data_IF_879751165879
#
_entry.id   IF_879751165879
#
_cell.length_a   1.000
_cell.length_b   1.000
_cell.length_c   1.000
_cell.angle_alpha   90.00
_cell.angle_beta   90.00
_cell.angle_gamma   90.00
#
_symmetry.space_group_name_H-M   'P 1'
#
loop_
_entity.id
_entity.type
_entity.pdbx_description
1 polymer ?
#
# COMPACT_ATOMS: atom_id res chain seq x y z
N UNK A 1 -13.66 2.57 24.12
CA UNK A 1 -12.16 1.98 23.78
C UNK A 1 -11.34 2.28 25.70
N UNK A 2 -10.29 1.13 25.46
CA UNK A 2 -8.94 1.09 25.84
C UNK A 2 -7.65 1.52 25.41
N UNK A 3 -6.60 1.98 26.09
CA UNK A 3 -5.53 2.07 25.69
C UNK A 3 -4.44 0.88 26.15
N UNK A 4 -4.38 -0.45 25.73
CA UNK A 4 -3.11 -1.46 26.22
C UNK A 4 -2.09 -0.98 25.90
N UNK A 5 -1.16 -0.99 27.03
CA UNK A 5 0.01 -0.61 27.30
C UNK A 5 1.37 -1.44 26.89
N UNK A 6 0.52 -2.88 26.81
CA UNK A 6 1.42 -3.86 26.64
C UNK A 6 1.91 -4.38 25.29
N UNK A 7 0.81 -4.34 24.65
CA UNK A 7 0.48 -4.19 22.99
C UNK A 7 0.52 -2.94 22.35
N UNK A 8 1.12 -1.81 23.26
CA UNK A 8 0.99 -0.67 22.39
C UNK A 8 -0.54 -0.42 21.28
N UNK A 9 -1.60 -1.00 21.71
CA UNK A 9 -2.70 -1.07 21.18
C UNK A 9 -4.29 -0.33 21.66
N UNK A 10 -4.84 0.28 20.84
CA UNK A 10 -6.44 0.57 21.32
C UNK A 10 -7.60 -0.83 21.25
N UNK A 11 -7.39 -1.31 22.26
CA UNK A 11 -8.80 -2.20 22.55
C UNK A 11 -10.17 -1.89 22.58
N UNK A 12 -11.16 -2.37 21.80
CA UNK A 12 -12.23 -1.87 21.80
C UNK A 12 -13.03 -2.43 23.38
N UNK A 13 -14.15 -1.61 23.77
CA UNK A 13 -15.01 -2.22 24.78
C UNK A 13 -15.83 -3.48 24.20
N UNK A 14 -15.75 -4.68 25.20
CA UNK A 14 -17.06 -5.28 24.88
C UNK A 14 -18.05 -4.67 25.09
N UNK A 15 -18.75 -3.75 25.58
CA UNK A 15 -20.20 -2.92 25.11
C UNK A 15 -19.73 -1.57 24.10
N UNK A 16 -20.44 -2.19 22.83
CA UNK A 16 -20.17 -1.75 22.25
C UNK A 16 -20.96 0.18 21.64
N UNK A 17 -21.95 0.51 23.03
CA UNK A 17 -22.14 1.49 23.31
C UNK A 17 -21.09 2.43 23.49
N UNK A 18 -20.05 1.80 23.90
CA UNK A 18 -18.84 2.75 24.25
C UNK A 18 -17.95 2.71 23.66
N UNK A 19 -17.67 1.98 22.33
CA UNK A 19 -16.74 2.62 20.94
C UNK A 19 -17.24 3.46 19.96
N UNK A 20 -17.98 4.66 20.46
CA UNK A 20 -18.18 5.72 19.60
C UNK A 20 -16.79 6.22 19.41
N UNK A 21 -17.15 7.24 17.65
CA UNK A 21 -15.94 7.92 17.58
C UNK A 21 -16.94 8.76 16.26
N UNK A 22 -16.03 10.23 16.67
CA UNK A 22 -16.72 10.92 15.49
C UNK A 22 -15.76 11.66 14.65
N UNK A 23 -16.65 11.45 13.62
CA UNK A 23 -15.95 11.96 12.25
C UNK A 23 -16.60 13.05 11.17
N UNK A 24 -16.40 14.24 10.96
CA UNK A 24 -17.03 15.42 11.06
C UNK A 24 -18.40 15.64 12.02
N UNK A 25 -18.03 15.54 12.87
CA UNK A 25 -19.17 15.56 13.58
C UNK A 25 -20.15 14.99 14.02
N UNK A 26 -20.27 14.27 13.14
CA UNK A 26 -21.35 12.50 13.33
C UNK A 26 -20.75 11.49 14.23
N UNK A 27 -21.72 10.67 14.53
CA UNK A 27 -21.15 9.71 15.91
C UNK A 27 -21.45 8.52 14.98
N UNK A 28 -20.25 7.41 15.12
CA UNK A 28 -19.39 6.33 15.16
C UNK A 28 -20.00 5.50 15.49
N UNK A 29 -19.96 3.93 15.03
CA UNK A 29 -19.22 3.03 16.08
C UNK A 29 -18.12 2.10 16.01
N UNK A 30 -17.30 1.86 16.68
CA UNK A 30 -15.94 1.36 16.15
C UNK A 30 -16.42 0.03 16.23
N UNK A 31 -16.09 -1.22 15.04
CA UNK A 31 -15.89 -2.67 15.42
C UNK A 31 -14.51 -3.00 14.82
N UNK A 32 -14.61 -4.18 15.13
CA UNK A 32 -13.09 -4.75 14.64
C UNK A 32 -13.16 -5.12 12.98
N UNK A 33 -12.16 -4.54 12.37
CA UNK A 33 -12.04 -4.73 10.95
C UNK A 33 -11.53 -6.15 10.72
N UNK A 34 -12.31 -6.96 10.34
CA UNK A 34 -11.85 -8.99 10.22
C UNK A 34 -12.10 -8.96 8.55
N UNK A 35 -10.78 -9.45 8.45
CA UNK A 35 -10.04 -9.94 6.92
C UNK A 35 -11.15 -11.65 7.13
N UNK A 36 -12.04 -11.69 6.85
CA UNK A 36 -12.46 -13.41 7.27
C UNK A 36 -12.56 -13.39 8.30
N UNK A 37 -12.03 -14.91 8.64
CA UNK A 37 -12.13 -15.09 10.17
C UNK A 37 -11.02 -14.55 11.01
N UNK A 38 -10.23 -13.74 10.72
CA UNK A 38 -8.59 -12.80 11.50
C UNK A 38 -8.65 -11.58 11.73
N UNK A 39 -8.37 -10.96 12.86
CA UNK A 39 -8.46 -9.91 12.83
C UNK A 39 -6.95 -9.54 12.25
N UNK A 40 -7.23 -8.03 11.65
CA UNK A 40 -5.94 -7.31 10.93
C UNK A 40 -5.38 -7.21 11.79
N UNK A 41 -3.95 -7.90 11.48
CA UNK A 41 -2.23 -7.27 12.13
C UNK A 41 -1.50 -6.14 11.24
N UNK A 42 -2.22 -4.69 11.25
CA UNK A 42 -1.36 -4.15 11.43
C UNK A 42 -0.30 -3.69 12.11
N UNK A 43 0.92 -3.61 11.26
CA UNK A 43 2.36 -3.72 12.19
C UNK A 43 2.59 -2.10 13.11
N UNK A 44 2.15 -1.58 12.92
CA UNK A 44 2.14 0.44 13.71
C UNK A 44 0.79 0.82 13.81
N UNK A 45 -0.25 0.21 13.16
CA UNK A 45 -1.57 0.87 13.55
C UNK A 45 -2.42 0.16 13.95
N UNK A 46 -3.10 0.60 15.12
CA UNK A 46 -4.95 -0.28 15.33
C UNK A 46 -5.65 0.65 14.32
N UNK A 47 -6.62 -0.48 13.33
CA UNK A 47 -7.47 -0.46 12.23
C UNK A 47 -9.09 -1.01 12.62
N UNK A 48 -9.94 0.22 12.60
CA UNK A 48 -11.55 -0.28 12.61
C UNK A 48 -12.11 0.10 11.54
N UNK A 49 -13.47 -0.60 11.94
CA UNK A 49 -14.72 0.02 11.04
C UNK A 49 -15.57 0.70 11.70
N UNK A 50 -15.80 2.03 11.17
CA UNK A 50 -16.47 2.87 11.63
C UNK A 50 -17.89 3.04 11.13
N UNK A 51 -18.63 2.67 11.87
CA UNK A 51 -20.47 1.92 11.04
C UNK A 51 -21.32 3.50 12.01
N UNK A 52 -21.98 4.31 11.00
CA UNK A 52 -23.13 5.06 11.04
C UNK A 52 -23.95 4.16 12.31
N UNK A 53 -24.64 4.48 12.79
CA UNK A 53 -25.86 3.66 13.41
C UNK A 53 -26.82 3.97 12.73
N UNK A 54 -27.35 3.93 12.00
CA UNK A 54 -28.33 4.16 11.18
C UNK A 54 -27.55 2.79 9.54
N UNK A 55 -26.50 2.47 9.94
CA UNK A 55 -26.04 1.72 8.94
C UNK A 55 -26.06 2.41 7.15
N UNK A 56 -25.79 3.42 7.33
CA UNK A 56 -25.76 4.39 6.09
C UNK A 56 -24.40 4.20 5.78
N UNK A 57 -23.40 4.78 6.50
CA UNK A 57 -22.14 4.95 6.42
C UNK A 57 -21.26 4.26 6.92
N UNK A 58 -19.93 3.58 6.46
CA UNK A 58 -18.95 3.10 7.04
C UNK A 58 -17.63 4.05 6.11
N UNK A 59 -16.81 3.69 7.28
CA UNK A 59 -14.94 4.19 6.90
C UNK A 59 -14.46 3.39 7.91
N UNK A 60 -12.83 3.48 7.62
CA UNK A 60 -11.91 3.04 8.05
C UNK A 60 -11.24 3.66 8.78
N UNK A 61 -10.88 3.75 10.05
CA UNK A 61 -10.06 4.17 10.85
C UNK A 61 -8.66 4.03 11.57
N UNK A 62 -7.58 4.44 11.19
CA UNK A 62 -6.49 3.78 11.62
C UNK A 62 -5.87 4.74 12.07
N UNK A 63 -5.21 4.31 13.41
CA UNK A 63 -4.69 5.07 14.89
C UNK A 63 -3.43 4.56 14.49
N UNK A 64 -2.45 5.35 14.86
CA UNK A 64 -1.13 5.55 15.60
C UNK A 64 -1.00 4.88 16.69
N UNK A 65 -0.05 3.53 16.82
CA UNK A 65 -0.08 3.22 18.24
C UNK A 65 0.51 3.73 19.36
N UNK A 66 1.42 4.60 19.08
CA UNK A 66 2.13 5.32 20.04
C UNK A 66 1.90 6.34 20.63
N UNK A 67 1.77 7.27 21.84
CA UNK A 67 1.42 8.59 22.13
C UNK A 67 1.88 9.31 21.05
N UNK A 68 1.78 10.45 21.02
CA UNK A 68 1.98 11.67 20.40
C UNK A 68 3.61 12.20 21.32
N UNK A 69 3.25 12.15 22.41
CA UNK A 69 4.19 12.71 23.45
C UNK A 69 5.17 11.93 23.86
N UNK A 70 5.28 11.10 23.66
CA UNK A 70 6.80 10.26 23.58
C UNK A 70 7.98 10.76 22.57
N UNK A 71 8.57 10.51 23.30
CA UNK A 71 10.17 11.41 23.00
C UNK A 71 10.82 10.72 22.56
N UNK A 72 10.95 9.38 22.30
CA UNK A 72 12.22 8.57 22.31
C UNK A 72 11.99 8.65 20.30
N UNK A 73 13.78 8.28 19.67
CA UNK A 73 13.77 8.50 18.30
C UNK A 73 12.50 7.16 17.48
N UNK A 74 12.97 6.34 17.85
CA UNK A 74 11.45 5.17 17.10
C UNK A 74 10.28 5.26 17.21
N UNK A 75 9.39 5.89 18.29
CA UNK A 75 7.95 6.32 17.79
C UNK A 75 7.93 8.03 17.24
N UNK A 76 8.87 8.37 17.62
CA UNK A 76 9.10 9.88 16.60
C UNK A 76 9.13 9.69 15.18
N UNK A 77 10.19 8.67 14.48
CA UNK A 77 10.25 8.26 13.27
C UNK A 77 9.01 7.82 12.57
N UNK A 78 8.15 7.07 13.27
CA UNK A 78 7.25 5.80 13.17
C UNK A 78 5.72 7.14 13.02
N UNK A 79 6.18 8.06 13.84
CA UNK A 79 4.74 9.01 13.52
C UNK A 79 5.28 9.80 12.54
N UNK A 80 6.33 10.07 12.60
CA UNK A 80 6.74 10.84 11.01
C UNK A 80 6.46 10.47 9.70
N UNK A 81 6.72 9.13 9.39
CA UNK A 81 6.13 8.59 8.40
C UNK A 81 4.68 8.41 8.12
N UNK A 82 4.07 8.28 9.22
CA UNK A 82 2.14 8.13 9.37
C UNK A 82 1.62 9.66 8.93
N UNK A 83 2.44 11.04 9.82
CA UNK A 83 2.20 11.97 8.92
C UNK A 83 2.35 12.43 7.70
N UNK A 84 3.32 11.88 7.15
CA UNK A 84 4.05 11.72 5.86
C UNK A 84 2.37 10.99 4.76
N UNK A 85 2.29 9.72 5.22
CA UNK A 85 1.03 9.06 4.60
C UNK A 85 -0.52 9.83 4.45
N UNK A 86 -0.45 10.54 5.58
CA UNK A 86 -1.72 11.10 5.62
C UNK A 86 -1.47 13.00 4.47
N UNK A 87 0.03 13.48 4.76
CA UNK A 87 0.36 14.24 3.84
C UNK A 87 0.12 13.68 2.37
N UNK A 88 0.52 12.37 1.77
CA UNK A 88 0.71 12.10 0.64
C UNK A 88 -0.89 12.19 0.24
N UNK A 89 -1.93 11.40 1.02
CA UNK A 89 -3.53 10.94 0.67
C UNK A 89 -4.03 12.32 0.47
N UNK A 90 -4.24 13.44 1.28
CA UNK A 90 -4.05 14.96 1.01
C UNK A 90 -3.66 15.33 0.14
N UNK A 91 -2.40 15.40 -0.41
CA UNK A 91 -1.89 15.69 -1.58
C UNK A 91 -2.70 14.82 -2.96
N UNK A 92 -3.04 13.47 -3.04
CA UNK A 92 -3.13 13.09 -3.83
C UNK A 92 -4.64 13.15 -4.08
N UNK A 93 -5.97 13.67 -3.15
CA UNK A 93 -6.87 13.83 -3.54
C UNK A 93 -6.89 15.37 -3.79
N UNK A 94 -6.48 16.59 -3.49
CA UNK A 94 -6.17 18.12 -3.66
C UNK A 94 -5.78 17.78 -5.67
N UNK A 95 -5.42 16.96 -6.00
CA UNK A 95 -5.09 16.88 -7.41
C UNK A 95 -6.26 16.67 -8.05
N UNK A 96 -5.60 16.76 -9.36
CA UNK A 96 -6.03 16.10 -10.69
C UNK A 96 -6.07 14.49 -10.50
N UNK A 97 -5.03 13.63 -9.62
CA UNK A 97 -4.47 12.15 -9.65
C UNK A 97 -5.47 11.61 -8.68
N UNK A 98 -6.75 12.49 -8.29
CA UNK A 98 -7.62 11.66 -6.77
C UNK A 98 -7.98 10.42 -6.74
N UNK A 99 -7.60 10.14 -8.18
CA UNK A 99 -8.19 7.81 -8.12
C UNK A 99 -7.30 7.24 -7.64
N UNK A 100 -5.87 7.42 -7.40
CA UNK A 100 -4.82 6.39 -7.55
C UNK A 100 -5.21 6.05 -6.05
N UNK A 101 -5.38 6.93 -4.99
CA UNK A 101 -5.42 6.55 -3.64
C UNK A 101 -6.80 6.37 -2.99
N UNK A 102 -6.66 5.38 -1.72
CA UNK A 102 -7.79 5.63 -0.87
C UNK A 102 -7.95 7.25 -0.53
N UNK A 103 -9.68 7.64 -0.45
CA UNK A 103 -9.91 8.69 0.38
C UNK A 103 -9.60 8.91 1.39
N UNK A 104 -8.73 10.05 1.89
CA UNK A 104 -8.77 10.75 3.51
C UNK A 104 -10.21 11.44 3.44
N UNK A 105 -10.78 11.12 4.54
CA UNK A 105 -12.39 11.60 5.16
C UNK A 105 -12.17 12.68 6.01
N UNK A 106 -11.10 12.38 7.21
CA UNK A 106 -11.12 13.25 8.42
C UNK A 106 -9.67 12.82 9.01
N UNK A 107 -8.64 14.07 9.53
CA UNK A 107 -7.68 12.90 10.57
C UNK A 107 -8.02 14.23 11.73
N UNK A 108 -6.89 13.79 12.62
CA UNK A 108 -6.96 14.48 14.19
C UNK A 108 -5.96 13.64 14.90
N UNK A 109 -6.85 13.76 16.02
CA UNK A 109 -6.18 13.16 17.63
C UNK A 109 -6.89 12.92 18.28
N UNK A 110 -6.95 11.27 18.78
CA UNK A 110 -7.98 11.15 19.77
C UNK A 110 -7.51 11.17 21.13
N UNK A 111 -8.27 11.79 22.41
CA UNK A 111 -7.87 11.41 23.45
C UNK A 111 -7.65 9.91 23.98
N UNK A 112 -6.50 9.51 25.18
CA UNK A 112 -6.68 8.65 25.74
C UNK A 112 -6.58 8.88 27.10
N UNK A 113 -7.11 8.25 27.74
CA UNK A 113 -7.30 8.22 29.56
C UNK A 113 -6.03 6.80 30.07
N UNK A 114 -4.48 7.24 30.38
CA UNK A 114 -3.72 6.09 31.02
C UNK A 114 -3.57 6.71 32.31
N UNK A 115 -3.04 5.82 33.15
CA UNK A 115 -2.06 6.54 34.89
C UNK A 115 -1.05 7.29 34.02
N UNK A 116 -0.72 8.42 34.78
CA UNK A 116 -0.34 9.39 34.41
C UNK A 116 -0.83 10.96 33.67
N UNK A 117 -2.08 10.27 33.32
CA UNK A 117 -2.95 11.77 32.73
C UNK A 117 -3.81 11.29 31.32
N UNK A 118 -3.85 12.62 30.35
CA UNK A 118 -4.22 12.36 29.31
C UNK A 118 -3.52 12.23 28.43
N UNK A 119 -3.48 11.39 26.97
CA UNK A 119 -2.09 11.41 26.12
C UNK A 119 -3.26 11.26 25.07
N UNK A 120 -2.65 11.30 23.29
CA UNK A 120 -3.14 11.48 22.26
C UNK A 120 -2.89 10.45 21.81
N UNK A 121 -3.65 9.89 20.46
CA UNK A 121 -3.16 9.10 19.13
C UNK A 121 -3.60 10.35 18.18
N UNK A 122 -2.69 9.79 17.09
CA UNK A 122 -3.03 10.19 15.85
C UNK A 122 -3.62 9.50 15.67
N UNK A 123 -4.60 10.21 14.19
CA UNK A 123 -5.41 9.20 13.43
C UNK A 123 -5.53 9.62 12.20
N UNK A 124 -6.11 8.89 11.64
CA UNK A 124 -6.82 9.14 9.98
C UNK A 124 -7.67 8.45 9.72
N UNK A 125 -9.38 8.82 9.04
CA UNK A 125 -10.51 7.97 8.50
C UNK A 125 -10.75 7.97 6.76
N UNK A 126 -10.37 6.82 6.70
CA UNK A 126 -10.55 6.91 4.88
C UNK A 126 -11.83 6.04 4.70
N UNK A 127 -12.32 6.31 3.66
CA UNK A 127 -13.09 5.29 2.59
C UNK A 127 -13.35 3.77 3.02
N UNK A 128 -14.06 3.20 2.67
CA UNK A 128 -13.70 1.49 3.02
C UNK A 128 -14.06 1.32 1.78
N UNK A 129 -13.26 -0.06 1.56
CA UNK A 129 -12.61 -0.38 -0.12
C UNK A 129 -13.70 -1.60 0.17
N UNK A 130 -14.14 -2.51 -1.14
CA UNK A 130 -15.14 -3.61 -1.18
C UNK A 130 -14.10 -4.56 -0.91
N UNK A 131 -12.93 -4.88 -1.06
CA UNK A 131 -11.63 -5.69 -0.62
C UNK A 131 -9.96 -5.19 -0.88
N UNK A 132 -9.51 -5.81 -0.91
CA UNK A 132 -8.11 -6.20 -1.47
C UNK A 132 -7.65 -6.57 -2.50
N UNK A 133 -6.65 -6.72 -3.63
CA UNK A 133 -6.81 -6.94 -4.33
C UNK A 133 -6.42 -8.81 -4.77
N UNK A 134 -5.58 -9.17 -3.29
CA UNK A 134 -5.90 -10.76 -3.41
C UNK A 134 -7.12 -11.41 -2.86
N UNK A 135 -8.32 -10.78 -2.02
CA UNK A 135 -9.59 -11.11 -2.27
C UNK A 135 -10.27 -11.19 -2.98
N UNK A 136 -10.00 -10.00 -4.10
CA UNK A 136 -10.75 -9.42 -5.12
C UNK A 136 -10.16 -10.80 -6.41
N UNK A 137 -8.85 -11.39 -6.47
CA UNK A 137 -8.60 -11.68 -7.36
C UNK A 137 -9.26 -13.22 -6.82
N UNK A 138 -9.25 -13.88 -5.84
CA UNK A 138 -9.75 -15.14 -5.23
C UNK A 138 -11.19 -15.55 -5.50
N UNK A 139 -11.99 -13.75 -5.38
CA UNK A 139 -13.32 -14.54 -5.20
C UNK A 139 -13.84 -13.88 -6.77
N UNK A 140 -13.41 -13.60 -7.97
CA UNK A 140 -13.42 -13.26 -9.12
C UNK A 140 -12.67 -14.21 -10.09
N UNK A 141 -13.38 -14.66 -11.06
CA UNK A 141 -13.16 -15.54 -11.85
C UNK A 141 -12.37 -15.17 -13.31
N UNK A 142 -11.33 -14.16 -13.63
CA UNK A 142 -10.84 -12.76 -14.79
C UNK A 142 -10.80 -13.62 -15.65
N UNK A 143 -11.50 -13.36 -16.55
CA UNK A 143 -10.71 -13.73 -18.20
C UNK A 143 -9.59 -12.81 -18.42
N UNK A 144 -8.78 -13.26 -19.29
CA UNK A 144 -7.58 -12.98 -20.06
C UNK A 144 -7.38 -11.28 -20.14
N UNK A 145 -8.50 -10.50 -21.05
CA UNK A 145 -8.88 -9.22 -21.32
C UNK A 145 -8.75 -8.57 -19.88
N UNK A 146 -9.62 -8.45 -19.33
CA UNK A 146 -10.29 -8.68 -17.68
C UNK A 146 -8.78 -8.44 -17.21
N UNK A 147 -7.74 -8.83 -17.08
CA UNK A 147 -6.21 -9.28 -16.23
C UNK A 147 -5.48 -8.27 -16.62
N UNK A 148 -5.65 -8.54 -18.04
CA UNK A 148 -4.65 -7.04 -18.57
C UNK A 148 -5.40 -5.49 -18.54
N UNK A 149 -6.82 -5.55 -18.63
CA UNK A 149 -7.58 -4.21 -18.33
C UNK A 149 -6.68 -3.67 -16.81
N UNK A 150 -7.17 -5.03 -15.73
CA UNK A 150 -6.72 -4.41 -14.57
C UNK A 150 -5.18 -3.89 -14.58
N UNK A 151 -4.12 -4.88 -15.01
CA UNK A 151 -2.93 -4.26 -15.38
C UNK A 151 -2.49 -3.51 -15.60
N UNK A 152 -3.34 -2.40 -16.65
CA UNK A 152 -3.29 -1.49 -17.70
C UNK A 152 -3.65 -0.23 -15.88
N UNK A 153 -4.56 -0.75 -15.73
CA UNK A 153 -5.71 0.62 -14.48
C UNK A 153 -4.41 0.22 -12.96
N UNK A 154 -3.68 -0.67 -12.61
CA UNK A 154 -2.61 -0.47 -11.68
C UNK A 154 -1.34 0.56 -12.50
N UNK A 155 -1.18 0.04 -13.46
CA UNK A 155 -0.05 1.32 -14.29
C UNK A 155 -0.33 2.81 -14.24
N UNK A 156 -1.59 2.54 -14.58
CA UNK A 156 -2.16 3.79 -14.32
C UNK A 156 -2.34 4.87 -12.93
N UNK A 157 -2.00 3.94 -11.99
CA UNK A 157 -2.40 4.83 -10.82
C UNK A 157 -1.09 5.16 -10.46
N UNK A 158 -0.15 4.15 -10.82
CA UNK A 158 1.53 3.56 -10.52
C UNK A 158 1.56 5.33 -11.17
N UNK A 159 1.20 5.75 -11.94
CA UNK A 159 2.05 6.63 -12.79
C UNK A 159 1.40 8.15 -12.54
N UNK A 160 0.39 8.15 -11.80
CA UNK A 160 -0.45 9.43 -11.00
C UNK A 160 0.46 9.23 -9.86
N UNK A 161 0.45 8.22 -8.94
CA UNK A 161 1.30 8.46 -7.43
C UNK A 161 2.61 9.30 -8.00
N UNK A 162 3.10 8.48 -9.09
CA UNK A 162 4.69 9.00 -9.18
C UNK A 162 4.63 10.24 -10.01
N UNK A 163 3.74 11.18 -10.85
CA UNK A 163 3.33 12.43 -11.56
C UNK A 163 3.53 13.23 -9.62
N UNK A 164 2.93 12.66 -8.69
CA UNK A 164 2.79 13.29 -7.48
C UNK A 164 4.08 13.44 -6.97
N UNK A 165 5.50 12.65 -7.21
CA UNK A 165 6.47 12.58 -6.82
C UNK A 165 6.99 11.56 -5.72
N UNK A 166 5.57 11.11 -5.34
CA UNK A 166 5.63 9.56 -4.67
C UNK A 166 5.78 8.62 -4.92
N UNK A 167 7.03 7.89 -4.27
CA UNK A 167 7.28 6.26 -4.49
C UNK A 167 6.62 5.57 -3.71
N UNK A 168 5.53 4.48 -3.65
CA UNK A 168 4.92 3.71 -2.93
C UNK A 168 5.70 2.95 -2.18
N UNK A 169 6.64 2.05 -2.49
CA UNK A 169 7.64 0.98 -1.98
C UNK A 169 7.56 0.27 -0.94
N UNK A 170 5.93 -0.21 -0.80
CA UNK A 170 5.39 -1.15 -0.46
C UNK A 170 4.22 -1.88 -1.19
N UNK A 171 4.36 -2.35 -2.32
CA UNK A 171 2.99 -2.42 -3.38
C UNK A 171 3.05 -3.81 -3.16
N UNK A 172 1.96 -4.82 -2.76
CA UNK A 172 1.42 -5.58 -2.39
C UNK A 172 0.07 -5.96 -2.58
N UNK A 173 -0.77 -7.47 -2.94
CA UNK A 173 -2.33 -7.27 -3.35
C UNK A 173 -3.13 -6.29 -2.23
N UNK A 174 -2.09 -6.56 -0.69
CA UNK A 174 -3.24 -6.57 1.19
C UNK A 174 -3.50 -4.92 0.81
N UNK A 175 -2.17 -4.42 0.18
CA UNK A 175 -2.11 -2.65 -0.02
C UNK A 175 -2.75 -1.99 -1.57
N UNK A 176 -3.36 -3.04 -2.08
CA UNK A 176 -4.31 -2.41 -3.35
C UNK A 176 -5.66 -2.96 -2.95
N UNK A 177 -6.36 -1.46 -3.18
CA UNK A 177 -8.26 -2.05 -2.47
C UNK A 177 -8.46 -1.75 -3.93
N UNK A 178 -9.78 -2.77 -3.95
CA UNK A 178 -10.79 -2.31 -4.79
C UNK A 178 -11.98 -1.52 -4.42
N UNK A 179 -12.51 -0.68 -5.56
CA UNK A 179 -13.02 -0.04 -4.99
C UNK A 179 -14.47 0.10 -6.40
N UNK A 180 -15.56 -0.54 -6.35
CA UNK A 180 -16.60 -0.39 -7.51
C UNK A 180 -15.76 -1.18 -8.77
N UNK A 181 -14.63 -2.22 -8.79
CA UNK A 181 -13.97 -2.86 -9.41
C UNK A 181 -12.82 -2.45 -9.71
N UNK A 182 -12.55 -1.33 -9.60
CA UNK A 182 -11.33 -0.15 -9.61
C UNK A 182 -10.29 -0.22 -8.56
N UNK A 183 -8.87 -0.27 -8.87
CA UNK A 183 -7.94 -0.83 -8.20
C UNK A 183 -7.53 0.67 -7.45
N UNK A 184 -7.19 1.15 -6.02
CA UNK A 184 -6.16 2.01 -5.56
C UNK A 184 -5.37 1.67 -4.60
N UNK A 185 -4.37 2.36 -4.79
CA UNK A 185 -3.41 2.05 -3.22
C UNK A 185 -3.75 2.80 -1.98
N UNK A 186 -3.27 2.33 -1.15
CA UNK A 186 -3.36 2.46 0.16
C UNK A 186 -2.15 2.02 0.77
N UNK A 187 -2.33 2.16 2.61
CA UNK A 187 -0.84 1.60 3.27
C UNK A 187 0.29 2.58 2.58
N UNK A 188 -0.10 3.94 2.99
CA UNK A 188 1.21 4.74 2.36
C UNK A 188 2.60 4.83 3.11
N UNK A 189 2.52 3.83 4.21
CA UNK A 189 3.55 4.56 5.71
C UNK A 189 4.61 3.73 5.24
N UNK A 190 4.90 3.48 4.07
CA UNK A 190 6.61 3.37 3.60
C UNK A 190 6.66 4.32 2.56
N UNK A 191 6.22 5.26 2.77
CA UNK A 191 6.59 6.09 1.19
C UNK A 191 7.30 7.08 1.09
N UNK A 192 8.50 7.47 0.08
CA UNK A 192 8.81 8.58 -0.01
C UNK A 192 8.78 9.93 -1.06
N UNK A 193 9.29 10.58 -1.12
CA UNK A 193 8.77 11.87 -1.63
C UNK A 193 10.04 11.98 -2.48
N UNK A 194 10.21 12.14 -3.90
CA UNK A 194 11.35 12.88 -4.75
C UNK A 194 12.30 13.88 -4.32
N UNK A 195 11.78 14.73 -3.47
CA UNK A 195 12.52 16.12 -3.41
C UNK A 195 12.55 16.18 -2.46
N UNK A 196 12.50 15.31 -0.80
CA UNK A 196 12.33 15.01 0.07
C UNK A 196 14.01 14.79 0.63
N UNK A 197 15.05 15.15 1.09
CA UNK A 197 16.12 14.87 1.87
C UNK A 197 15.88 14.35 2.99
N UNK A 198 15.01 14.07 3.74
CA UNK A 198 14.49 13.28 4.87
C UNK A 198 14.12 11.74 4.43
N UNK A 199 15.38 10.95 4.65
CA UNK A 199 15.16 9.73 4.12
C UNK A 199 14.83 8.94 5.79
N UNK A 200 13.63 8.71 6.29
CA UNK A 200 12.69 8.35 7.71
C UNK A 200 13.65 6.91 7.73
N UNK A 201 14.14 6.30 6.74
CA UNK A 201 14.75 4.82 6.89
C UNK A 201 16.49 4.60 7.31
N UNK A 202 16.30 3.12 8.08
CA UNK A 202 17.80 3.28 8.78
C UNK A 202 18.24 2.30 7.59
N UNK A 203 19.52 2.04 7.80
CA UNK A 203 20.28 1.45 6.49
C UNK A 203 20.04 0.05 6.45
N UNK A 204 19.89 -0.69 7.49
CA UNK A 204 19.35 -2.17 7.24
C UNK A 204 18.08 -2.34 7.34
N UNK A 205 17.39 -1.41 7.30
CA UNK A 205 16.06 -1.42 7.37
C UNK A 205 15.43 -2.14 5.66
N UNK A 206 14.48 -3.10 6.11
CA UNK A 206 13.39 -3.81 5.91
C UNK A 206 12.41 -2.50 5.26
N UNK A 207 12.68 -2.68 4.13
CA UNK A 207 11.77 -1.60 3.26
C UNK A 207 11.01 -2.27 1.81
N UNK A 208 9.61 -2.27 2.25
CA UNK A 208 8.99 -3.53 1.40
C UNK A 208 8.12 -4.48 1.84
N UNK A 209 7.48 -5.31 1.37
CA UNK A 209 6.90 -6.62 1.14
C UNK A 209 7.64 -7.80 1.42
N UNK A 210 7.54 -8.96 2.09
CA UNK A 210 7.98 -9.96 1.86
C UNK A 210 7.61 -10.78 0.53
N UNK A 211 8.26 -11.09 -0.19
CA UNK A 211 7.83 -11.50 -1.62
C UNK A 211 7.69 -10.81 -2.46
N UNK A 212 7.69 -9.39 -2.68
CA UNK A 212 8.17 -8.52 -3.58
C UNK A 212 8.96 -7.41 -3.78
N UNK A 213 10.04 -7.73 -2.63
CA UNK A 213 11.12 -6.67 -2.67
C UNK A 213 11.61 -6.52 -4.31
N UNK A 214 12.34 -5.61 -4.20
CA UNK A 214 12.64 -4.81 -6.00
C UNK A 214 14.25 -5.20 -5.14
N UNK A 215 15.59 -5.90 -5.50
CA UNK A 215 16.94 -6.28 -5.78
C UNK A 215 17.63 -5.16 -5.00
N UNK A 216 17.40 -3.71 -5.28
CA UNK A 216 17.61 -2.46 -4.36
C UNK A 216 17.18 -2.92 -3.10
N UNK A 217 15.62 -3.28 -2.93
CA UNK A 217 15.57 -2.56 -1.24
C UNK A 217 15.58 -3.74 -1.09
N UNK A 218 16.28 -5.53 -1.23
CA UNK A 218 16.80 -6.41 -0.85
C UNK A 218 18.07 -6.55 -0.10
N UNK A 219 19.04 -5.27 -0.90
CA UNK A 219 20.39 -4.87 -0.85
C UNK A 219 20.16 -4.09 0.09
N UNK A 220 19.35 -2.92 0.23
CA UNK A 220 19.12 -2.14 1.94
C UNK A 220 18.74 -3.23 2.55
N UNK A 221 17.76 -3.90 2.36
CA UNK A 221 17.53 -5.07 4.11
C UNK A 221 18.55 -5.78 4.38
N UNK A 222 19.82 -6.59 3.69
CA UNK A 222 20.81 -7.12 4.21
C UNK A 222 21.62 -6.18 4.45
N UNK A 223 21.85 -5.00 4.36
CA UNK A 223 22.72 -3.82 4.98
C UNK A 223 23.83 -3.85 4.42
N UNK A 224 23.71 -4.35 2.73
CA UNK A 224 25.00 -4.76 2.20
C UNK A 224 25.14 -3.24 1.04
N UNK A 225 26.02 -2.58 2.07
CA UNK A 225 27.22 -1.24 1.60
C UNK A 225 28.01 -1.78 0.60
N UNK A 226 28.45 -0.60 -0.02
CA UNK A 226 29.75 -0.73 -0.59
C UNK A 226 30.85 -1.64 0.44
N UNK A 227 31.19 -2.23 -0.34
CA UNK A 227 32.54 -3.14 0.54
C UNK A 227 33.69 -2.93 -0.38
N UNK A 228 34.85 -3.21 0.01
CA UNK A 228 36.33 -2.62 -0.25
C UNK A 228 36.45 -2.57 -2.29
N UNK A 229 35.89 -3.52 -2.69
CA UNK A 229 35.26 -4.01 -4.18
C UNK A 229 34.62 -3.99 -4.74
N UNK A 230 32.97 -3.69 -4.10
CA UNK A 230 31.61 -3.98 -4.64
C UNK A 230 30.92 -2.66 -4.37
N UNK A 231 29.99 -2.19 -5.04
CA UNK A 231 28.86 -0.69 -4.98
C UNK A 231 27.72 -1.90 -5.31
N UNK A 232 26.82 -1.59 -3.95
CA UNK A 232 25.24 -2.26 -4.56
C UNK A 232 24.31 -1.16 -4.69
N UNK A 233 23.26 -0.96 -5.52
CA UNK A 233 22.53 -0.10 -5.24
C UNK A 233 21.40 -0.78 -3.95
N UNK A 234 21.26 0.46 -3.18
CA UNK A 234 20.14 0.20 -2.18
C UNK A 234 18.84 1.43 -2.40
N UNK A 235 19.04 2.25 -3.65
CA UNK A 235 18.21 3.08 -3.63
C UNK A 235 17.19 3.06 -4.03
N UNK A 236 16.13 2.63 -3.03
CA UNK A 236 14.79 2.45 -3.68
C UNK A 236 14.12 4.09 -4.13
N UNK A 237 13.70 3.91 -5.70
CA UNK A 237 12.71 4.89 -6.24
C UNK A 237 11.62 4.53 -7.15
N UNK A 238 11.01 5.01 -8.32
CA UNK A 238 10.10 4.91 -9.41
C UNK A 238 10.13 3.18 -9.48
N UNK A 239 11.69 3.26 -9.82
CA UNK A 239 11.91 1.88 -10.66
C UNK A 239 11.62 0.61 -9.92
N UNK A 240 12.06 1.13 -8.33
CA UNK A 240 11.42 0.16 -7.59
C UNK A 240 10.14 -0.73 -7.31
N UNK A 241 9.19 0.46 -7.54
CA UNK A 241 8.04 0.50 -7.79
C UNK A 241 7.21 -0.30 -8.86
N UNK A 242 8.08 -0.13 -10.12
CA UNK A 242 7.72 -0.48 -11.34
C UNK A 242 8.09 -2.41 -11.35
N UNK A 243 9.35 -2.62 -10.63
CA UNK A 243 9.62 -4.21 -10.10
C UNK A 243 8.44 -4.82 -9.32
N UNK A 244 8.02 -4.26 -8.45
CA UNK A 244 6.49 -4.96 -7.52
C UNK A 244 5.58 -4.77 -8.39
N UNK A 245 5.65 -3.95 -9.20
CA UNK A 245 3.87 -4.16 -9.87
C UNK A 245 4.51 -4.97 -10.95
N UNK A 246 5.41 -5.41 -11.59
CA UNK A 246 5.65 -6.42 -12.24
C UNK A 246 5.56 -7.76 -12.13
N UNK A 247 5.91 -7.97 -10.46
CA UNK A 247 5.26 -9.21 -9.31
C UNK A 247 3.76 -9.09 -9.51
N UNK A 248 3.20 -7.69 -9.13
CA UNK A 248 1.58 -8.17 -9.16
C UNK A 248 1.06 -8.04 -10.71
N UNK A 249 2.20 -8.05 -11.34
CA UNK A 249 0.91 -8.13 -13.03
C UNK A 249 1.49 -9.98 -12.97
N UNK A 250 2.26 -10.22 -12.61
CA UNK A 250 2.43 -11.79 -12.68
C UNK A 250 1.08 -12.44 -12.25
N UNK A 251 1.24 -12.02 -11.13
CA UNK A 251 0.14 -12.55 -9.79
C UNK A 251 -1.30 -12.24 -10.67
N UNK A 252 -1.48 -11.13 -11.34
CA UNK A 252 -3.01 -11.09 -11.61
C UNK A 252 -3.05 -11.79 -13.03
N UNK A 253 -1.79 -11.76 -13.99
CA UNK A 253 -1.69 -12.94 -14.75
C UNK A 253 -1.79 -14.47 -14.63
N UNK A 254 -1.14 -15.14 -13.45
CA UNK A 254 -0.95 -16.55 -13.52
C UNK A 254 -1.74 -16.87 -12.19
N UNK A 255 -1.85 -16.03 -11.33
CA UNK A 255 -2.79 -16.83 -10.12
C UNK A 255 -1.35 -17.33 -9.10
N UNK A 256 -0.14 -16.86 -9.28
CA UNK A 256 0.75 -17.13 -8.54
C UNK A 256 1.97 -15.72 -8.29
N UNK A 257 2.29 -15.90 -7.11
CA UNK A 257 3.64 -14.89 -6.85
C UNK A 257 4.75 -15.17 -7.63
N UNK A 258 5.55 -14.56 -8.33
CA UNK A 258 6.41 -15.06 -8.77
C UNK A 258 7.90 -15.71 -8.24
N UNK A 259 8.78 -16.96 -8.57
CA UNK A 259 9.86 -17.10 -7.51
C UNK A 259 11.04 -17.61 -8.08
N UNK A 260 11.94 -16.41 -8.13
CA UNK A 260 13.39 -16.45 -8.61
C UNK A 260 12.93 -15.60 -9.95
N UNK A 261 14.19 -16.33 -10.98
CA UNK A 261 14.15 -16.03 -12.41
C UNK A 261 13.41 -16.37 -13.24
N UNK A 262 12.17 -15.60 -13.98
CA UNK A 262 11.20 -15.60 -14.49
C UNK A 262 11.38 -16.59 -16.51
N UNK A 263 11.35 -17.47 -16.41
CA UNK A 263 11.22 -18.21 -18.24
C UNK A 263 10.18 -18.44 -18.32
N UNK A 264 10.23 -18.33 -20.17
CA UNK A 264 9.13 -19.07 -20.96
C UNK A 264 7.98 -20.35 -20.64
N UNK A 265 9.15 -20.77 -20.03
CA UNK A 265 8.20 -22.61 -19.09
C UNK A 265 7.60 -22.28 -17.78
N UNK A 266 7.71 -21.19 -17.46
CA UNK A 266 6.79 -21.08 -15.88
C UNK A 266 5.41 -20.30 -16.27
N UNK A 267 5.37 -20.00 -17.69
CA UNK A 267 3.99 -19.74 -17.97
C UNK A 267 2.95 -20.77 -18.27
N UNK A 268 1.86 -20.20 -17.13
CA UNK A 268 0.86 -21.34 -16.95
C UNK A 268 -0.76 -20.94 -18.26
N UNK A 269 -0.63 -20.01 -18.21
CA UNK A 269 -1.17 -19.40 -19.35
C UNK A 269 -0.76 -18.95 -20.43
N UNK A 270 -0.97 -18.91 -21.73
CA UNK A 270 -0.45 -18.10 -22.93
C UNK A 270 -0.64 -16.53 -22.90
N UNK A 271 0.61 -15.98 -22.83
CA UNK A 271 0.50 -14.61 -22.64
C UNK A 271 1.17 -13.59 -23.92
N UNK A 272 1.48 -14.59 -24.59
CA UNK A 272 1.60 -14.48 -26.04
C UNK A 272 3.12 -13.11 -25.91
N UNK A 273 2.55 -11.99 -26.42
CA UNK A 273 3.77 -11.01 -26.02
C UNK A 273 3.93 -10.14 -25.12
N UNK A 274 2.70 -10.23 -24.06
CA UNK A 274 2.92 -9.56 -22.67
C UNK A 274 3.69 -9.67 -21.77
N UNK A 275 4.57 -11.28 -21.81
CA UNK A 275 5.44 -12.16 -21.01
C UNK A 275 6.92 -11.70 -21.89
N UNK A 276 7.19 -11.08 -22.95
CA UNK A 276 8.50 -11.13 -23.20
C UNK A 276 8.30 -9.18 -23.22
N UNK A 277 6.96 -8.50 -23.53
CA UNK A 277 7.45 -7.26 -24.05
C UNK A 277 7.10 -6.53 -22.64
N UNK A 278 6.67 -6.91 -21.69
CA UNK A 278 5.72 -5.98 -20.30
C UNK A 278 6.53 -7.11 -18.98
N UNK A 279 6.20 -8.39 -19.20
CA UNK A 279 6.68 -8.70 -17.53
C UNK A 279 8.32 -9.10 -17.29
N UNK A 280 8.96 -9.41 -18.42
CA UNK A 280 10.45 -9.34 -18.16
C UNK A 280 10.96 -7.95 -17.91
N UNK A 281 10.62 -7.00 -18.90
CA UNK A 281 11.47 -6.21 -19.02
C UNK A 281 10.86 -4.86 -17.55
N UNK A 282 9.84 -5.27 -17.00
CA UNK A 282 9.57 -5.06 -15.62
C UNK A 282 10.57 -5.43 -14.33
N UNK A 283 10.83 -7.08 -14.52
CA UNK A 283 11.08 -7.20 -13.56
C UNK A 283 12.81 -7.45 -13.86
N UNK A 284 13.52 -6.63 -14.52
CA UNK A 284 14.90 -6.48 -14.88
C UNK A 284 15.82 -6.13 -13.83
N UNK A 285 16.88 -7.16 -13.23
CA UNK A 285 17.14 -6.89 -11.90
C UNK A 285 18.01 -5.57 -11.68
N UNK A 286 18.68 -5.27 -13.22
CA UNK A 286 19.86 -4.07 -13.34
C UNK A 286 18.23 -3.04 -13.19
N UNK A 287 18.54 -2.23 -12.60
CA UNK A 287 17.39 -0.59 -12.56
C UNK A 287 17.91 -0.12 -14.00
N UNK A 288 18.91 0.22 -14.41
CA UNK A 288 19.07 0.76 -15.75
C UNK A 288 18.28 0.63 -16.90
N UNK A 289 18.41 -1.01 -16.81
CA UNK A 289 17.76 -2.23 -17.70
C UNK A 289 15.82 -1.92 -17.48
N UNK A 290 15.83 -1.74 -16.57
CA UNK A 290 14.36 -1.87 -16.07
C UNK A 290 13.53 -1.01 -17.08
N UNK A 291 11.97 -1.20 -17.46
CA UNK A 291 11.19 -0.78 -17.97
C UNK A 291 10.86 0.47 -17.48
N UNK A 292 10.60 1.84 -17.63
CA UNK A 292 9.78 2.74 -17.02
C UNK A 292 8.67 2.69 -17.04
N UNK A 293 7.28 3.36 -15.94
CA UNK A 293 6.26 3.02 -16.36
C UNK A 293 5.42 3.65 -17.50
N UNK A 294 6.55 5.03 -18.35
CA UNK A 294 5.73 4.71 -19.86
C UNK A 294 6.41 4.17 -20.66
N UNK A 295 7.24 2.98 -20.49
CA UNK A 295 7.75 2.21 -21.26
C UNK A 295 6.82 1.03 -21.77
N UNK A 296 6.11 0.78 -20.28
CA UNK A 296 5.07 -0.27 -20.16
C UNK A 296 4.09 0.00 -20.43
N UNK A 297 3.75 1.04 -20.30
CA UNK A 297 2.26 1.92 -21.00
C UNK A 297 1.77 1.46 -22.63
N UNK A 298 3.25 1.89 -22.97
CA UNK A 298 3.37 2.19 -24.57
C UNK A 298 3.59 0.69 -25.08
N UNK A 299 4.04 -0.23 -24.23
CA UNK A 299 3.74 -1.84 -24.62
C UNK A 299 2.57 -2.49 -24.80
N UNK A 300 1.64 -2.23 -23.39
CA UNK A 300 0.32 -2.83 -23.23
C UNK A 300 -0.50 -2.25 -23.78
N UNK A 301 -0.65 -0.99 -24.46
CA UNK A 301 -1.42 -0.31 -25.17
C UNK A 301 -2.26 -1.15 -26.77
N UNK A 302 -1.27 -1.54 -27.48
CA UNK A 302 -1.46 -2.07 -28.54
C UNK A 302 -2.13 -3.63 -28.11
N UNK A 303 -1.77 -4.02 -27.33
CA UNK A 303 -2.41 -5.72 -26.36
C UNK A 303 -4.00 -5.54 -26.00
N UNK A 304 -4.26 -4.06 -25.60
CA UNK A 304 -5.32 -4.10 -25.07
C UNK A 304 -6.47 -3.14 -26.36
N UNK A 305 -5.99 -3.17 -27.25
CA UNK A 305 -6.41 -2.68 -28.43
C UNK A 305 -6.71 -4.24 -29.09
N UNK A 306 -6.18 -5.22 -29.09
CA UNK A 306 -5.63 -6.39 -30.15
C UNK A 306 -6.86 -7.02 -29.37
N UNK A 307 -7.15 -7.13 -27.98
CA UNK A 307 -7.44 -8.21 -26.60
C UNK A 307 -9.30 -7.11 -26.65
N UNK A 308 -9.64 -5.79 -26.79
CA UNK A 308 -10.73 -5.47 -27.47
C UNK A 308 -11.57 -5.10 -28.73
N UNK A 309 -10.76 -6.30 -29.56
CA UNK A 309 -11.42 -6.49 -30.98
C UNK A 309 -11.51 -7.77 -31.40
N UNK A 310 -11.02 -8.79 -30.21
CA UNK A 310 -11.27 -10.32 -29.93
C UNK A 310 -12.64 -10.93 -29.58
#
# INVERSE_FOLDING_TARGET
MRYNRNSNRLDLSQKDTHNFFRIQGEEFFLENLEKGNAPVKGGNSSIFRAVHPDGTASYVVKFFRYFRELDFPEPQRRLQRFEREIQALKEAQASEFRGCVVQIVDDGVFPVFVEGGRKTLRYYVMSEADSDLAFYLRENDLSLPQRVFLCNELLRILRDLHSLGIYHRDIKPENIFMVDGRPLFGDLGLINFRNQDSDLDYFDEKIGPLGFLSPEATNKCFGIRNRESFSFDCSIDEKSDIFQLGQIFWLVLQDEVPTGHLETADVKFSLGRIFPEIIIPMLQYPKARRASADDVGAAVAPILQELALA
#
